data_IF_280336747988
#
_entry.id   IF_280336747988
#
_cell.length_a   1.000
_cell.length_b   1.000
_cell.length_c   1.000
_cell.angle_alpha   90.00
_cell.angle_beta   90.00
_cell.angle_gamma   90.00
#
_symmetry.space_group_name_H-M   'P 1'
#
loop_
_entity.id
_entity.type
_entity.pdbx_description
1 polymer ?
#
# COMPACT_ATOMS: atom_id res chain seq x y z
N UNK A 1 -43.04 28.17 13.46
CA UNK A 1 -41.95 27.33 13.97
C UNK A 1 -41.32 26.65 13.27
N UNK A 2 -40.26 27.08 12.81
CA UNK A 2 -39.26 26.34 11.97
C UNK A 2 -38.09 25.71 12.46
N UNK A 3 -38.51 24.34 12.39
CA UNK A 3 -37.27 23.22 13.42
C UNK A 3 -36.08 23.37 12.41
N UNK A 4 -34.75 23.71 13.00
CA UNK A 4 -33.72 23.76 12.55
C UNK A 4 -33.15 22.02 12.93
N UNK A 5 -33.23 21.10 11.94
CA UNK A 5 -32.84 19.92 12.00
C UNK A 5 -30.80 20.34 11.91
N UNK A 6 -30.67 19.62 12.87
CA UNK A 6 -28.63 19.78 13.06
C UNK A 6 -28.11 18.74 11.83
N UNK A 7 -27.15 20.33 11.04
CA UNK A 7 -27.06 19.58 9.71
C UNK A 7 -25.30 18.91 10.54
N UNK A 8 -25.51 17.23 10.11
CA UNK A 8 -23.94 16.77 10.75
C UNK A 8 -23.43 16.67 10.03
N UNK A 9 -21.91 17.56 9.70
CA UNK A 9 -21.24 17.67 8.88
C UNK A 9 -20.90 16.31 8.79
N UNK A 10 -20.52 15.46 8.10
CA UNK A 10 -19.72 14.36 7.68
C UNK A 10 -18.31 15.08 7.33
N UNK A 11 -17.29 15.03 8.05
CA UNK A 11 -16.32 15.13 8.17
C UNK A 11 -15.51 14.02 6.97
N UNK A 12 -15.50 14.60 5.50
CA UNK A 12 -15.18 13.31 4.46
C UNK A 12 -13.44 12.97 4.71
N UNK A 13 -13.18 12.31 5.77
CA UNK A 13 -11.84 11.75 5.95
C UNK A 13 -10.83 12.20 4.99
N UNK A 14 -9.68 12.89 4.57
CA UNK A 14 -9.03 12.92 3.17
C UNK A 14 -8.19 11.50 2.96
N UNK A 15 -8.01 11.22 1.71
CA UNK A 15 -7.41 9.45 1.59
C UNK A 15 -6.18 10.03 2.50
N UNK A 16 -6.30 8.23 2.74
CA UNK A 16 -4.89 8.49 3.55
C UNK A 16 -3.90 7.58 2.39
N UNK A 17 -2.80 7.96 2.47
CA UNK A 17 -1.47 7.49 1.59
C UNK A 17 -0.51 6.92 2.58
N UNK A 18 -0.23 5.94 2.60
CA UNK A 18 0.97 4.87 2.78
C UNK A 18 2.29 4.92 1.71
N UNK A 19 3.22 6.05 1.86
CA UNK A 19 4.21 6.11 1.12
C UNK A 19 5.34 5.81 1.66
N UNK A 20 5.95 4.49 0.37
CA UNK A 20 6.79 4.19 0.47
C UNK A 20 8.07 4.73 -0.59
N UNK A 21 9.16 5.53 -0.05
CA UNK A 21 10.07 6.31 -0.89
C UNK A 21 11.13 5.50 -0.97
N UNK A 22 12.01 6.04 -2.02
CA UNK A 22 13.30 5.87 -2.44
C UNK A 22 14.81 5.89 -1.44
N UNK A 23 14.33 6.46 -0.53
CA UNK A 23 15.01 6.29 0.47
C UNK A 23 14.94 5.68 1.92
N UNK A 24 14.03 4.49 1.54
CA UNK A 24 13.63 3.42 2.85
C UNK A 24 12.64 3.98 3.54
N UNK A 25 12.46 5.31 3.47
CA UNK A 25 11.16 5.66 4.74
C UNK A 25 10.00 5.73 4.18
N UNK A 26 8.81 5.17 5.48
CA UNK A 26 7.71 4.82 5.31
C UNK A 26 6.88 5.98 5.85
N UNK A 27 5.83 6.91 4.98
CA UNK A 27 5.45 7.61 5.58
C UNK A 27 3.19 7.72 5.52
N UNK A 28 2.49 7.60 6.79
CA UNK A 28 1.33 7.72 6.57
C UNK A 28 1.23 9.18 6.36
N UNK A 29 -0.12 9.67 5.58
CA UNK A 29 -0.24 11.04 5.09
C UNK A 29 -1.76 11.10 5.21
N UNK A 30 -2.50 11.86 5.42
CA UNK A 30 -4.01 12.25 5.32
C UNK A 30 -4.41 11.74 6.48
N UNK A 31 -4.08 11.41 7.33
CA UNK A 31 -4.69 11.18 8.87
C UNK A 31 -4.19 8.97 9.39
N UNK A 32 -4.96 8.85 9.96
CA UNK A 32 -4.82 7.32 10.16
C UNK A 32 -5.78 6.57 9.43
N UNK A 33 -5.68 5.52 9.53
CA UNK A 33 -5.69 4.59 8.59
C UNK A 33 -7.43 4.47 9.97
N UNK A 34 -8.49 3.83 9.06
CA UNK A 34 -9.94 3.80 9.63
C UNK A 34 -10.67 2.48 8.56
N UNK A 35 -11.10 2.21 9.19
CA UNK A 35 -11.90 0.99 8.90
C UNK A 35 -13.16 1.72 7.88
N UNK A 36 -14.07 1.02 6.82
CA UNK A 36 -14.57 1.90 5.66
C UNK A 36 -13.95 3.12 4.90
N UNK A 37 -12.84 2.87 4.64
CA UNK A 37 -12.06 3.87 3.76
C UNK A 37 -11.06 3.12 2.60
N UNK A 38 -10.34 3.44 2.56
CA UNK A 38 -9.46 3.13 1.20
C UNK A 38 -8.02 3.58 1.43
N UNK A 39 -6.80 2.40 2.05
CA UNK A 39 -5.26 3.05 2.08
C UNK A 39 -5.24 3.50 0.80
N UNK A 40 -4.44 4.43 -0.07
CA UNK A 40 -3.66 4.69 -1.19
C UNK A 40 -2.37 4.25 -0.70
N UNK A 41 -1.67 3.16 -1.22
CA UNK A 41 -0.24 2.47 -1.12
C UNK A 41 0.58 3.63 -2.63
N UNK A 42 1.72 4.25 -1.68
CA UNK A 42 2.28 4.65 -2.98
C UNK A 42 3.81 3.60 -2.74
N UNK A 43 4.13 3.24 -4.03
CA UNK A 43 5.59 2.55 -3.58
C UNK A 43 6.36 3.28 -5.02
N UNK A 44 8.04 4.03 -4.80
CA UNK A 44 8.78 4.39 -5.26
C UNK A 44 9.87 3.35 -5.90
N UNK A 45 9.50 2.58 -7.17
CA UNK A 45 10.44 1.31 -7.65
C UNK A 45 11.80 2.11 -7.48
N UNK A 46 12.50 3.20 -6.98
CA UNK A 46 13.93 3.36 -7.01
C UNK A 46 13.75 2.53 -6.09
N UNK A 47 13.17 2.22 -4.60
CA UNK A 47 14.00 2.12 -3.69
C UNK A 47 14.85 0.82 -4.00
N UNK A 48 16.31 0.79 -3.06
CA UNK A 48 16.98 -0.11 -3.76
C UNK A 48 16.71 -2.12 -3.78
N UNK A 49 16.04 -2.22 -3.37
CA UNK A 49 15.39 -3.85 -3.15
C UNK A 49 14.79 -3.97 -4.89
N UNK A 50 14.16 -2.95 -5.17
CA UNK A 50 13.56 -3.57 -6.30
C UNK A 50 14.67 -2.99 -7.92
N UNK A 51 15.50 -1.43 -7.51
CA UNK A 51 16.15 -0.79 -8.22
C UNK A 51 17.54 -1.42 -8.72
N UNK A 52 17.98 -2.30 -7.62
CA UNK A 52 19.51 -2.81 -7.70
C UNK A 52 18.93 -4.15 -8.78
N UNK A 53 17.97 -4.93 -9.33
CA UNK A 53 17.17 -6.18 -10.18
C UNK A 53 18.32 -6.12 -10.97
N UNK A 54 19.06 -6.72 -11.52
CA UNK A 54 19.65 -6.37 -13.25
C UNK A 54 18.17 -6.56 -14.27
N UNK A 55 17.39 -6.72 -13.80
CA UNK A 55 16.31 -6.75 -14.81
C UNK A 55 14.99 -5.49 -14.10
N UNK A 56 16.00 -4.57 -14.01
CA UNK A 56 14.86 -3.20 -13.48
C UNK A 56 14.94 -2.62 -14.73
N UNK A 57 13.88 -2.01 -15.18
CA UNK A 57 13.32 -1.00 -16.27
C UNK A 57 13.52 -2.22 -17.84
N UNK A 58 13.58 -3.51 -17.94
CA UNK A 58 12.97 -4.39 -18.67
C UNK A 58 10.95 -4.45 -18.84
N UNK A 59 11.15 -5.23 -19.95
CA UNK A 59 9.76 -5.47 -20.69
C UNK A 59 9.12 -6.14 -19.97
N UNK A 60 9.24 -7.25 -19.25
CA UNK A 60 8.55 -8.12 -18.62
C UNK A 60 8.61 -7.76 -17.54
N UNK A 61 9.62 -7.23 -16.64
CA UNK A 61 9.68 -6.43 -14.99
C UNK A 61 8.16 -6.16 -14.14
N UNK A 62 8.04 -6.57 -13.42
CA UNK A 62 6.56 -6.31 -13.03
C UNK A 62 6.93 -6.06 -11.27
N UNK A 63 5.86 -5.19 -10.71
CA UNK A 63 5.73 -5.45 -9.62
C UNK A 63 4.60 -5.69 -8.52
N UNK A 64 4.43 -6.59 -7.88
CA UNK A 64 3.21 -6.54 -7.25
C UNK A 64 3.19 -5.57 -5.70
N UNK A 65 2.26 -5.22 -4.89
CA UNK A 65 1.84 -5.29 -3.71
C UNK A 65 1.36 -6.26 -3.21
N UNK A 66 1.48 -6.86 -2.06
CA UNK A 66 0.84 -7.65 -1.11
C UNK A 66 0.31 -7.69 -0.18
N UNK A 67 -0.99 -7.42 0.91
CA UNK A 67 -1.23 -7.58 2.08
C UNK A 67 -2.03 -8.02 2.94
N UNK A 68 -1.99 -8.27 3.99
CA UNK A 68 -2.98 -9.15 4.88
C UNK A 68 -3.37 -8.16 6.05
N UNK A 69 -4.38 -8.87 6.38
CA UNK A 69 -4.89 -8.22 7.77
C UNK A 69 -5.31 -8.94 8.88
N UNK A 70 -4.93 -8.63 9.73
CA UNK A 70 -4.57 -8.97 10.98
C UNK A 70 -4.03 -10.12 11.65
N UNK A 71 -2.29 -10.36 10.69
CA UNK A 71 -1.30 -11.28 10.00
C UNK A 71 -2.13 -12.73 9.54
N UNK A 72 -3.52 -13.02 9.00
CA UNK A 72 -3.91 -13.27 8.71
C UNK A 72 -3.81 -13.97 7.03
N UNK A 73 -2.01 -14.71 7.03
CA UNK A 73 -1.76 -15.38 5.78
C UNK A 73 -2.31 -16.52 5.18
N UNK A 74 -3.39 -17.00 6.16
CA UNK A 74 -4.73 -17.91 4.86
C UNK A 74 -4.99 -16.97 3.73
N UNK A 75 -5.32 -15.72 3.72
CA UNK A 75 -5.78 -14.97 3.10
C UNK A 75 -4.84 -13.53 2.87
N UNK A 76 -3.91 -14.18 1.81
CA UNK A 76 -2.78 -12.88 0.98
C UNK A 76 -3.74 -12.32 0.27
N UNK A 77 -3.75 -10.97 -0.01
CA UNK A 77 -4.00 -10.02 -1.29
C UNK A 77 -3.04 -10.26 -2.02
N UNK A 78 -2.92 -10.38 -3.30
CA UNK A 78 -2.01 -9.42 -4.10
C UNK A 78 -2.06 -9.08 -5.13
N UNK A 79 -1.83 -7.91 -5.63
CA UNK A 79 -2.45 -6.99 -6.89
C UNK A 79 -1.15 -6.29 -7.76
N UNK A 80 -1.22 -6.48 -9.14
CA UNK A 80 -0.08 -5.92 -9.92
C UNK A 80 -0.13 -4.28 -10.08
N UNK A 81 0.90 -3.70 -9.35
CA UNK A 81 1.21 -2.50 -9.45
C UNK A 81 1.66 -1.82 -10.24
N UNK A 82 2.70 -2.53 -11.28
CA UNK A 82 3.16 -2.19 -12.50
C UNK A 82 3.83 -3.56 -13.24
N UNK A 83 3.93 -2.98 -14.48
CA UNK A 83 3.95 -4.14 -15.58
C UNK A 83 4.82 -2.94 -16.43
N UNK A 84 6.05 -3.26 -16.26
CA UNK A 84 7.03 -2.41 -16.90
C UNK A 84 7.25 -0.59 -15.86
N UNK A 85 8.13 0.09 -15.74
CA UNK A 85 8.40 1.13 -15.35
C UNK A 85 8.19 2.34 -16.12
N UNK A 86 7.03 2.32 -16.28
CA UNK A 86 6.70 3.85 -17.12
C UNK A 86 6.33 4.75 -16.32
N UNK A 87 6.40 4.66 -14.94
CA UNK A 87 6.49 5.79 -14.06
C UNK A 87 7.13 4.97 -12.79
N UNK A 88 8.08 5.84 -12.41
CA UNK A 88 8.85 5.83 -10.98
C UNK A 88 8.18 5.63 -9.87
N UNK A 89 7.37 5.77 -9.82
CA UNK A 89 5.80 5.76 -8.67
C UNK A 89 4.92 5.58 -8.94
N UNK A 90 4.35 4.44 -8.53
CA UNK A 90 2.77 4.11 -8.54
C UNK A 90 1.90 3.86 -7.55
N UNK A 91 0.77 4.09 -7.69
CA UNK A 91 -0.59 4.01 -6.31
C UNK A 91 -1.37 2.81 -6.70
N UNK A 92 -1.85 2.06 -5.54
CA UNK A 92 -2.53 1.35 -5.14
C UNK A 92 -3.74 1.60 -4.16
N UNK A 93 -4.77 1.01 -4.69
CA UNK A 93 -6.11 1.30 -3.40
C UNK A 93 -6.16 0.07 -2.63
N UNK A 94 -5.92 0.04 -1.51
CA UNK A 94 -6.21 -1.20 -0.45
C UNK A 94 -7.13 -0.72 0.17
N UNK A 95 -8.34 -1.37 0.01
CA UNK A 95 -9.69 -1.73 0.71
C UNK A 95 -9.99 -2.00 2.12
N UNK A 96 -9.83 -1.06 3.05
CA UNK A 96 -10.02 -1.24 4.68
C UNK A 96 -11.16 -1.80 4.98
N UNK A 97 -11.59 -2.69 4.97
CA UNK A 97 -13.62 -3.45 5.04
C UNK A 97 -13.82 -3.26 6.52
N UNK A 98 -14.96 -2.47 6.57
CA UNK A 98 -15.92 -2.23 8.22
C UNK A 98 -15.59 -3.30 8.84
N UNK A 99 -15.05 -4.39 8.98
CA UNK A 99 -14.65 -5.30 9.44
C UNK A 99 -13.40 -5.68 10.40
N UNK A 100 -12.14 -4.35 9.95
CA UNK A 100 -11.07 -4.78 10.11
C UNK A 100 -10.36 -3.80 10.20
N UNK A 101 -9.86 -3.79 12.21
CA UNK A 101 -9.44 -3.15 12.93
C UNK A 101 -8.77 -3.79 13.05
N UNK A 102 -7.19 -3.15 13.84
CA UNK A 102 -5.50 -3.86 14.26
C UNK A 102 -4.96 -3.41 13.23
N UNK A 103 -4.27 -4.48 12.34
CA UNK A 103 -3.00 -4.49 11.64
C UNK A 103 -3.33 -4.87 10.41
N UNK A 104 -2.87 -3.93 9.61
CA UNK A 104 -2.57 -3.83 8.01
C UNK A 104 -0.95 -4.34 7.96
N UNK A 105 -0.70 -5.55 7.23
CA UNK A 105 1.02 -6.21 6.72
C UNK A 105 0.86 -5.54 5.30
N UNK A 106 2.29 -4.95 5.20
CA UNK A 106 1.86 -4.68 3.53
C UNK A 106 3.59 -5.31 2.96
N UNK A 107 3.71 -5.73 2.34
CA UNK A 107 5.53 -6.25 1.41
C UNK A 107 5.08 -5.85 -0.47
N UNK A 108 5.80 -5.96 -0.70
CA UNK A 108 5.81 -5.87 -2.35
C UNK A 108 7.06 -7.07 -2.66
N UNK A 109 6.87 -7.29 -4.11
CA UNK A 109 7.46 -7.94 -4.94
C UNK A 109 7.83 -7.37 -6.36
N UNK A 110 9.24 -7.74 -6.47
CA UNK A 110 9.80 -6.51 -8.04
C UNK A 110 10.38 -7.53 -8.72
N UNK A 111 10.31 -7.20 -9.78
CA UNK A 111 11.25 -8.43 -10.74
C UNK A 111 10.89 -9.05 -12.07
N UNK A 112 11.68 -10.01 -12.92
CA UNK A 112 10.95 -10.96 -13.83
C UNK A 112 10.54 -12.28 -12.65
N UNK A 113 9.83 -13.39 -13.91
CA UNK A 113 9.26 -14.11 -12.93
C UNK A 113 10.38 -14.86 -12.64
N UNK A 114 11.57 -15.12 -13.01
CA UNK A 114 12.55 -15.64 -12.66
C UNK A 114 13.84 -15.35 -12.04
N UNK A 115 13.62 -13.85 -11.50
CA UNK A 115 14.73 -13.14 -10.21
C UNK A 115 14.42 -11.98 -9.86
N UNK A 116 12.84 -12.73 -8.77
CA UNK A 116 12.03 -12.01 -7.94
C UNK A 116 12.72 -11.54 -6.82
N UNK A 117 13.16 -9.94 -6.17
CA UNK A 117 13.60 -9.14 -5.36
C UNK A 117 11.76 -8.83 -4.18
N UNK A 118 12.46 -8.96 -3.09
CA UNK A 118 11.17 -8.43 -2.37
C UNK A 118 11.85 -7.91 -1.40
N UNK A 119 10.36 -6.53 -1.09
CA UNK A 119 10.86 -5.35 -0.25
C UNK A 119 9.41 -5.54 1.22
N UNK A 120 10.26 -6.35 2.09
CA UNK A 120 9.25 -6.75 2.98
C UNK A 120 9.99 -6.57 4.46
N UNK A 121 11.10 -5.13 4.40
CA UNK A 121 11.19 -4.71 5.97
C UNK A 121 12.04 -6.36 6.28
N UNK A 122 13.03 -6.62 5.80
CA UNK A 122 13.82 -7.25 6.16
C UNK A 122 13.23 -9.01 6.61
N UNK A 123 11.77 -8.99 5.97
CA UNK A 123 10.93 -10.36 6.41
C UNK A 123 10.28 -9.93 7.26
N UNK A 124 10.03 -9.08 7.75
CA UNK A 124 8.90 -8.30 8.84
C UNK A 124 7.61 -7.69 8.49
N UNK A 125 7.51 -7.57 7.03
CA UNK A 125 6.56 -6.75 6.48
C UNK A 125 6.01 -5.30 6.97
N UNK A 126 5.80 -4.67 6.66
CA UNK A 126 5.79 -3.37 6.90
C UNK A 126 4.18 -3.35 7.69
N UNK A 127 4.01 -2.90 8.90
CA UNK A 127 2.93 -2.69 9.60
C UNK A 127 2.44 -1.78 9.94
N UNK A 128 0.76 -1.87 9.61
CA UNK A 128 0.15 0.23 10.48
C UNK A 128 -0.97 -0.59 10.74
N UNK A 129 -1.66 0.48 12.00
CA UNK A 129 -2.47 0.34 13.01
C UNK A 129 -3.97 0.90 12.02
N UNK A 130 -4.99 0.22 11.96
CA UNK A 130 -6.17 0.55 11.56
C UNK A 130 -7.15 0.40 12.71
N UNK A 131 -7.73 1.81 12.68
CA UNK A 131 -8.94 2.07 13.98
C UNK A 131 -10.12 2.13 13.50
#
# INVERSE_FOLDING_TARGET
MFSLLPLLTMVSAGPVYISFQEDYKNVVLGGALTADSNAQIIYDFRRPVCATSPHFDEQNWTAFVYYVYNNDFKHVYNELIAYHIENRTESYAVPLQNTVKGDLSVWFACGIASDIAYDSNFGQNFHFEIL
#
